data_IF_227558881866
#
_entry.id   IF_227558881866
#
_cell.length_a   1.000
_cell.length_b   1.000
_cell.length_c   1.000
_cell.angle_alpha   90.00
_cell.angle_beta   90.00
_cell.angle_gamma   90.00
#
_symmetry.space_group_name_H-M   'P 1'
#
loop_
_entity.id
_entity.type
_entity.pdbx_description
1 polymer ?
#
# COMPACT_ATOMS: atom_id res chain seq x y z
N UNK A 1 -6.05 24.68 -10.49
CA UNK A 1 -6.06 23.76 -10.08
C UNK A 1 -7.31 22.89 -10.92
N UNK A 2 -7.40 21.89 -12.35
CA UNK A 2 -8.31 21.44 -12.84
C UNK A 2 -8.40 19.89 -12.79
N UNK A 3 -9.26 19.09 -12.49
CA UNK A 3 -8.99 17.38 -12.48
C UNK A 3 -10.53 17.02 -13.36
N UNK A 4 -10.69 16.26 -14.26
CA UNK A 4 -11.97 15.71 -14.29
C UNK A 4 -12.07 14.43 -13.57
N UNK A 5 -13.00 14.50 -12.50
CA UNK A 5 -13.57 13.57 -11.53
C UNK A 5 -14.79 12.14 -12.37
N UNK A 6 -14.65 12.17 -14.04
CA UNK A 6 -15.05 11.66 -14.27
C UNK A 6 -14.31 10.49 -14.90
N UNK A 7 -13.17 10.20 -14.62
CA UNK A 7 -11.98 10.01 -15.18
C UNK A 7 -11.16 9.32 -13.95
N UNK A 8 -11.47 8.41 -13.16
CA UNK A 8 -10.88 7.90 -12.39
C UNK A 8 -9.82 6.53 -12.69
N UNK A 9 -8.51 7.12 -11.92
CA UNK A 9 -7.37 5.83 -12.20
C UNK A 9 -7.42 5.22 -10.99
N UNK A 10 -7.69 4.12 -10.64
CA UNK A 10 -7.61 3.24 -9.57
C UNK A 10 -6.75 2.54 -9.57
N UNK A 11 -6.54 2.38 -8.32
CA UNK A 11 -4.83 1.80 -7.91
C UNK A 11 -4.90 1.01 -6.82
N UNK A 12 -6.54 0.09 -6.89
CA UNK A 12 -6.55 -1.05 -5.95
C UNK A 12 -6.31 -2.22 -6.54
N UNK A 13 -5.85 -3.32 -5.88
CA UNK A 13 -6.41 -4.27 -5.68
C UNK A 13 -7.40 -4.85 -5.28
N UNK A 14 -8.00 -6.09 -5.87
CA UNK A 14 -9.51 -6.66 -5.41
C UNK A 14 -9.29 -7.13 -3.95
N UNK A 15 -9.85 -7.30 -3.29
CA UNK A 15 -9.90 -7.88 -1.95
C UNK A 15 -11.03 -9.45 -2.33
N UNK A 16 -11.03 -10.59 -3.38
CA UNK A 16 -11.73 -11.63 -3.06
C UNK A 16 -11.43 -13.07 -2.29
N UNK A 17 -12.16 -13.90 -2.27
CA UNK A 17 -11.71 -15.09 -2.21
C UNK A 17 -11.74 -16.31 -3.00
N UNK A 18 -10.72 -17.45 -3.01
CA UNK A 18 -10.69 -18.14 -3.99
C UNK A 18 -9.12 -17.93 -4.83
N UNK A 19 -8.97 -18.83 -5.48
CA UNK A 19 -8.27 -19.19 -6.49
C UNK A 19 -7.47 -17.55 -7.22
N UNK A 20 -5.99 -16.99 -7.01
CA UNK A 20 -5.94 -15.70 -7.34
C UNK A 20 -5.81 -14.61 -6.10
N UNK A 21 -5.78 -14.76 -5.44
CA UNK A 21 -5.58 -13.61 -4.47
C UNK A 21 -3.88 -13.31 -4.27
N UNK A 22 -4.11 -12.03 -4.10
CA UNK A 22 -3.07 -11.10 -3.71
C UNK A 22 -2.63 -11.34 -2.44
N UNK A 23 -2.03 -12.19 -2.54
CA UNK A 23 -1.58 -12.42 -0.38
C UNK A 23 -0.01 -12.12 -0.32
N UNK A 24 0.31 -11.57 0.55
CA UNK A 24 1.87 -11.96 1.30
C UNK A 24 1.78 -12.59 2.84
N UNK A 25 2.91 -12.08 3.17
CA UNK A 25 3.18 -12.31 4.78
C UNK A 25 2.78 -14.03 5.66
N UNK A 26 2.89 -15.09 4.55
CA UNK A 26 1.85 -16.19 4.53
C UNK A 26 0.56 -16.31 5.30
N UNK A 27 -0.04 -14.86 5.29
CA UNK A 27 -1.31 -15.04 5.71
C UNK A 27 -2.57 -16.35 5.22
N UNK A 28 -3.38 -16.55 6.26
CA UNK A 28 -3.98 -17.48 5.65
C UNK A 28 -5.15 -17.00 4.67
N UNK A 29 -5.70 -17.80 3.31
CA UNK A 29 -6.55 -17.07 2.44
C UNK A 29 -7.50 -16.40 2.97
N UNK A 30 -8.28 -15.33 2.19
CA UNK A 30 -9.11 -14.12 2.54
C UNK A 30 -10.12 -15.51 2.40
N UNK A 31 -11.31 -15.59 3.08
CA UNK A 31 -12.36 -16.23 3.51
C UNK A 31 -13.86 -15.56 3.06
N UNK A 32 -14.93 -15.87 2.73
CA UNK A 32 -16.28 -15.55 2.41
C UNK A 32 -17.29 -16.08 2.56
N UNK A 33 -17.40 -16.19 3.67
CA UNK A 33 -18.79 -17.53 3.86
C UNK A 33 -19.98 -16.82 4.01
N UNK A 34 -20.99 -17.96 3.68
CA UNK A 34 -22.13 -17.48 4.27
C UNK A 34 -22.66 -17.56 5.56
N UNK A 35 -23.24 -16.72 6.18
CA UNK A 35 -23.92 -16.75 7.83
C UNK A 35 -24.78 -17.61 7.83
N UNK A 36 -24.86 -18.68 8.54
CA UNK A 36 -26.10 -19.87 8.74
C UNK A 36 -26.47 -19.12 9.81
N UNK A 37 -27.95 -19.35 9.03
CA UNK A 37 -29.31 -19.00 10.46
C UNK A 37 -30.52 -19.87 10.12
N UNK A 38 -30.68 -20.58 11.98
CA UNK A 38 -31.60 -21.62 11.48
C UNK A 38 -31.00 -22.64 10.81
N UNK A 39 -30.20 -23.23 10.79
CA UNK A 39 -29.49 -24.26 10.11
C UNK A 39 -29.75 -23.47 8.37
N UNK A 40 -29.63 -23.04 7.97
CA UNK A 40 -29.69 -22.28 6.39
C UNK A 40 -28.58 -21.67 6.11
N UNK A 41 -27.84 -21.53 5.26
CA UNK A 41 -26.63 -20.60 4.92
C UNK A 41 -27.36 -19.60 4.47
N UNK A 42 -26.93 -18.01 4.45
CA UNK A 42 -28.07 -16.87 3.77
C UNK A 42 -27.70 -16.62 2.57
N UNK A 43 -27.92 -17.49 1.43
CA UNK A 43 -27.75 -16.82 0.04
C UNK A 43 -28.77 -17.41 -0.15
N UNK A 44 -29.31 -15.95 -1.36
CA UNK A 44 -30.30 -16.34 -2.44
C UNK A 44 -30.10 -17.27 -3.44
N UNK A 45 -29.06 -18.25 -3.58
CA UNK A 45 -29.13 -19.33 -5.02
C UNK A 45 -29.57 -20.24 -4.02
N UNK A 46 -29.49 -20.52 -2.08
CA UNK A 46 -30.18 -21.08 -2.03
C UNK A 46 -31.44 -21.17 -0.92
N UNK A 47 -31.98 -20.31 -1.59
CA UNK A 47 -33.22 -19.72 -1.01
C UNK A 47 -34.00 -18.85 0.16
N UNK A 48 -32.42 -17.89 0.56
CA UNK A 48 -32.34 -16.93 1.41
C UNK A 48 -33.20 -15.57 0.62
N UNK A 49 -33.70 -15.06 1.62
CA UNK A 49 -34.09 -13.47 0.99
C UNK A 49 -32.92 -12.67 1.13
N UNK A 50 -31.50 -12.58 1.33
CA UNK A 50 -30.43 -12.09 1.15
C UNK A 50 -29.57 -12.92 1.10
N UNK A 51 -28.07 -12.07 0.13
CA UNK A 51 -26.82 -12.52 0.67
C UNK A 51 -26.64 -12.04 1.67
N UNK A 52 -26.00 -13.21 2.76
CA UNK A 52 -24.98 -12.85 3.71
C UNK A 52 -23.92 -13.06 4.80
N UNK A 53 -22.55 -12.82 3.94
CA UNK A 53 -21.25 -13.28 4.66
C UNK A 53 -20.95 -12.82 5.39
N UNK A 54 -20.17 -13.54 5.89
CA UNK A 54 -18.63 -12.76 6.73
C UNK A 54 -17.25 -13.06 5.97
N UNK A 55 -16.43 -12.22 6.36
CA UNK A 55 -15.47 -11.87 5.67
C UNK A 55 -14.50 -11.72 6.30
N UNK A 56 -13.41 -12.88 6.64
CA UNK A 56 -12.21 -13.15 6.89
C UNK A 56 -11.04 -12.06 6.15
N UNK A 57 -10.38 -10.95 6.47
CA UNK A 57 -8.87 -10.98 5.89
C UNK A 57 -7.94 -10.73 6.65
N UNK A 58 -6.72 -10.30 6.64
CA UNK A 58 -5.88 -9.52 7.27
C UNK A 58 -5.28 -8.16 6.39
N UNK A 59 -5.41 -6.90 6.84
CA UNK A 59 -5.12 -5.82 6.15
C UNK A 59 -4.01 -5.72 5.41
N UNK A 60 -2.93 -6.33 6.15
CA UNK A 60 -1.38 -6.03 6.04
C UNK A 60 -0.95 -7.23 4.53
N UNK A 61 -1.78 -8.26 4.22
CA UNK A 61 -1.42 -9.22 3.59
C UNK A 61 -2.11 -9.75 2.82
N UNK A 62 -3.66 -8.68 2.41
CA UNK A 62 -4.83 -8.97 1.39
C UNK A 62 -4.91 -7.91 0.38
N UNK A 63 -3.75 -7.68 -0.33
CA UNK A 63 -4.25 -6.25 -1.38
C UNK A 63 -3.64 -4.91 -0.80
N UNK A 64 -4.99 -3.87 -1.65
CA UNK A 64 -3.91 -2.36 -1.33
C UNK A 64 -4.96 -2.06 0.06
N UNK A 65 -3.84 -1.95 1.30
CA UNK A 65 -4.26 -1.34 1.79
C UNK A 65 -3.59 0.20 2.85
N UNK A 66 -4.48 0.80 3.63
CA UNK A 66 -3.41 1.88 4.44
C UNK A 66 -3.31 1.84 5.38
N UNK A 67 -1.84 2.45 6.14
CA UNK A 67 -1.54 1.93 7.82
C UNK A 67 -1.17 3.13 8.34
N UNK A 68 -1.06 3.17 9.41
CA UNK A 68 0.03 4.17 10.18
C UNK A 68 1.09 3.81 11.25
N UNK A 69 1.13 4.37 11.67
CA UNK A 69 2.50 4.16 12.99
C UNK A 69 2.36 2.94 13.84
N UNK A 70 0.62 3.22 14.21
CA UNK A 70 0.52 2.12 15.20
C UNK A 70 0.82 0.05 14.37
N UNK A 71 1.15 0.02 13.18
CA UNK A 71 2.00 -0.97 12.83
C UNK A 71 3.07 -1.22 13.68
N UNK A 72 4.15 -0.55 13.67
CA UNK A 72 5.60 -0.31 14.21
C UNK A 72 5.33 0.21 15.75
N UNK A 73 4.19 0.77 16.42
CA UNK A 73 4.78 1.08 17.64
C UNK A 73 3.76 0.37 18.74
N UNK A 74 3.77 0.22 19.98
CA UNK A 74 3.35 0.04 20.71
C UNK A 74 2.12 0.20 22.14
N UNK A 75 2.18 1.65 21.12
CA UNK A 75 1.08 2.66 21.50
C UNK A 75 -0.07 2.39 20.29
N UNK A 76 -1.39 2.40 20.55
CA UNK A 76 -2.21 2.34 19.60
C UNK A 76 -2.73 3.49 18.60
N UNK A 77 -2.33 3.64 17.70
CA UNK A 77 -2.77 4.60 16.59
C UNK A 77 -3.45 4.21 15.68
N UNK A 78 -4.73 4.04 15.62
CA UNK A 78 -5.95 3.84 14.79
C UNK A 78 -5.50 4.40 13.67
N UNK A 79 -5.52 3.67 12.17
CA UNK A 79 -5.66 4.41 11.05
C UNK A 79 -6.79 5.20 10.64
N UNK A 80 -7.87 4.59 10.89
CA UNK A 80 -9.55 5.33 10.52
C UNK A 80 -9.77 6.79 11.37
N UNK A 81 -8.95 7.15 12.09
CA UNK A 81 -8.28 8.34 12.28
C UNK A 81 -7.68 9.55 11.65
N UNK A 82 -6.58 9.14 11.07
CA UNK A 82 -4.96 9.70 10.75
C UNK A 82 -5.36 11.00 9.65
N UNK A 83 -6.94 10.91 8.57
CA UNK A 83 -6.89 11.55 7.68
C UNK A 83 -7.91 12.83 8.18
N UNK A 84 -7.67 13.96 8.02
CA UNK A 84 -8.75 14.94 8.34
C UNK A 84 -8.92 15.93 6.56
N UNK A 85 -8.71 15.25 5.98
CA UNK A 85 -8.78 15.52 4.30
C UNK A 85 -8.56 14.18 3.85
N UNK A 86 -9.12 14.06 2.35
CA UNK A 86 -9.20 12.80 1.00
C UNK A 86 -8.63 13.60 -0.32
N UNK A 87 -8.39 14.59 0.32
CA UNK A 87 -7.55 15.09 -1.39
C UNK A 87 -5.85 15.17 -1.33
N UNK A 88 -4.81 14.87 -2.00
CA UNK A 88 -3.69 15.30 -1.63
C UNK A 88 -3.27 15.95 -3.45
N UNK A 89 -2.51 16.67 -3.06
CA UNK A 89 -1.37 17.06 -4.46
C UNK A 89 -0.34 15.47 -4.35
N UNK A 90 -0.37 14.65 -5.92
CA UNK A 90 0.38 13.57 -5.90
C UNK A 90 1.20 13.38 -6.74
N UNK A 91 2.85 12.92 -6.69
CA UNK A 91 3.21 12.98 -8.35
C UNK A 91 3.78 11.50 -8.18
N UNK A 92 3.10 10.64 -9.26
CA UNK A 92 3.86 9.07 -9.56
C UNK A 92 5.17 9.30 -10.34
N UNK A 93 5.92 8.56 -9.86
CA UNK A 93 6.79 8.38 -10.20
C UNK A 93 7.33 6.54 -10.56
N UNK A 94 8.04 6.23 -11.89
CA UNK A 94 8.37 5.16 -12.15
C UNK A 94 9.76 4.49 -11.60
N UNK A 95 10.13 3.76 -10.87
CA UNK A 95 11.73 3.51 -10.77
C UNK A 95 12.17 1.94 -10.68
N UNK A 96 13.35 1.89 -11.17
CA UNK A 96 13.85 0.51 -11.40
C UNK A 96 14.64 0.03 -10.36
N UNK A 97 14.21 -0.98 -9.34
CA UNK A 97 15.05 -0.95 -8.17
C UNK A 97 16.75 -1.35 -8.82
N UNK A 98 17.37 -1.22 -7.93
CA UNK A 98 18.91 -1.73 -8.01
C UNK A 98 19.15 -3.01 -7.52
N UNK A 99 19.82 -3.72 -8.54
CA UNK A 99 20.74 -4.96 -7.67
C UNK A 99 21.39 -4.72 -6.42
N UNK A 100 21.42 -5.46 -5.49
CA UNK A 100 22.17 -5.35 -4.31
C UNK A 100 23.06 -6.71 -4.14
N UNK A 101 23.52 -6.96 -4.04
CA UNK A 101 24.44 -8.50 -3.48
C UNK A 101 24.71 -8.46 -1.84
N UNK A 102 23.82 -9.58 -1.00
CA UNK A 102 24.03 -8.80 0.20
C UNK A 102 25.18 -10.29 0.85
N UNK A 103 25.90 -9.90 1.92
CA UNK A 103 26.82 -10.80 2.49
C UNK A 103 26.57 -12.28 2.49
N UNK A 104 25.37 -12.48 2.42
CA UNK A 104 25.16 -14.18 2.00
C UNK A 104 24.77 -14.67 0.99
N UNK A 105 25.03 -13.36 -0.33
CA UNK A 105 24.94 -13.89 -1.63
C UNK A 105 23.44 -14.30 -2.10
N UNK A 106 22.58 -13.11 -1.50
CA UNK A 106 20.95 -12.94 -2.21
C UNK A 106 21.43 -11.71 -2.62
N UNK A 107 20.20 -11.83 -4.05
CA UNK A 107 20.38 -10.27 -4.73
C UNK A 107 19.47 -9.54 -4.12
N UNK A 108 19.16 -8.91 -3.37
CA UNK A 108 18.25 -7.49 -3.00
C UNK A 108 17.97 -6.29 -4.64
N UNK A 109 16.78 -6.30 -4.41
CA UNK A 109 16.08 -5.04 -5.41
C UNK A 109 15.81 -4.38 -4.38
N UNK A 110 16.67 -3.15 -4.62
CA UNK A 110 16.62 -1.92 -3.85
C UNK A 110 16.29 -0.51 -4.43
N UNK A 111 15.07 0.00 -3.81
CA UNK A 111 14.60 1.60 -4.43
C UNK A 111 15.77 2.54 -3.19
N UNK A 112 16.67 3.00 -4.10
CA UNK A 112 17.47 3.86 -2.96
C UNK A 112 16.80 5.85 -3.08
N UNK A 113 17.73 5.67 -2.30
CA UNK A 113 17.00 7.63 -2.43
C UNK A 113 17.89 8.31 -4.16
N UNK A 114 18.80 7.93 -4.34
CA UNK A 114 19.02 8.44 -5.72
C UNK A 114 18.08 8.16 -6.66
N UNK A 115 17.41 7.56 -6.46
CA UNK A 115 16.70 6.95 -7.44
C UNK A 115 15.52 7.52 -7.67
N UNK A 116 14.61 7.75 -5.82
CA UNK A 116 13.83 8.89 -5.69
C UNK A 116 14.12 10.12 -5.98
N UNK A 117 15.50 11.24 -5.60
CA UNK A 117 15.99 12.37 -5.75
C UNK A 117 15.58 12.24 -7.57
N UNK A 118 16.23 11.89 -8.26
CA UNK A 118 15.96 11.80 -9.67
C UNK A 118 14.66 11.71 -10.32
N UNK A 119 13.91 10.54 -10.02
CA UNK A 119 12.33 10.81 -10.20
C UNK A 119 11.66 11.86 -9.61
N UNK A 120 11.94 12.52 -8.11
CA UNK A 120 10.85 13.69 -7.41
C UNK A 120 11.28 14.81 -8.33
N UNK A 121 12.71 14.88 -8.44
CA UNK A 121 13.26 16.55 -8.81
C UNK A 121 13.08 17.53 -8.17
N UNK A 122 12.52 18.49 -8.11
CA UNK A 122 12.83 19.57 -7.25
C UNK A 122 11.31 19.79 -6.73
N UNK A 123 10.51 18.89 -7.31
CA UNK A 123 8.89 19.05 -6.26
C UNK A 123 8.77 18.76 -4.95
N UNK A 124 7.80 18.99 -4.35
CA UNK A 124 7.75 18.68 -2.86
C UNK A 124 5.67 17.90 -2.97
N UNK A 125 6.10 16.92 -3.42
CA UNK A 125 4.47 16.40 -3.22
C UNK A 125 3.81 16.06 -1.96
N UNK A 126 2.88 16.34 -1.73
CA UNK A 126 2.21 15.72 -0.52
C UNK A 126 1.85 14.34 -0.49
N UNK A 127 1.69 13.36 -1.47
CA UNK A 127 1.58 12.05 -1.87
C UNK A 127 2.41 12.02 -3.27
N UNK A 128 3.50 10.64 -2.15
CA UNK A 128 4.35 10.16 -3.23
C UNK A 128 3.81 8.62 -3.72
N UNK A 129 3.47 8.43 -5.20
CA UNK A 129 3.09 7.08 -6.15
C UNK A 129 4.43 6.40 -6.40
N UNK A 130 4.70 5.70 -5.94
CA UNK A 130 5.90 4.81 -6.29
C UNK A 130 5.39 3.40 -7.01
N UNK A 131 5.82 3.58 -8.60
CA UNK A 131 5.07 2.67 -9.46
C UNK A 131 7.21 1.80 -9.61
N UNK A 132 7.62 0.81 -9.37
CA UNK A 132 8.49 -0.68 -9.62
C UNK A 132 8.15 -0.78 -10.94
N UNK A 133 9.56 -0.62 -11.62
CA UNK A 133 9.37 -1.35 -13.02
C UNK A 133 10.73 -2.29 -13.10
N UNK A 134 10.40 -3.84 -13.00
CA UNK A 134 10.98 -4.44 -13.27
C UNK A 134 10.89 -5.82 -14.05
N UNK A 135 9.94 -5.41 -15.18
CA UNK A 135 9.40 -6.59 -16.19
C UNK A 135 8.38 -7.03 -15.86
N UNK A 136 8.19 -7.88 -14.42
CA UNK A 136 6.79 -8.07 -14.67
C UNK A 136 5.86 -7.28 -13.42
N UNK A 137 4.72 -6.71 -14.21
CA UNK A 137 4.15 -5.28 -13.36
C UNK A 137 3.05 -6.14 -12.85
N UNK A 138 2.34 -7.39 -13.27
CA UNK A 138 1.09 -7.77 -12.20
C UNK A 138 1.21 -8.27 -10.90
N UNK A 139 0.48 -7.39 -10.28
CA UNK A 139 0.34 -7.34 -9.04
C UNK A 139 -1.12 -8.47 -8.32
N UNK A 140 -2.17 -8.32 -8.93
CA UNK A 140 -3.12 -8.88 -8.97
C UNK A 140 -2.67 -10.43 -8.78
N UNK A 141 -3.61 -11.43 -7.71
CA UNK A 141 -2.89 -12.65 -8.17
C UNK A 141 -2.00 -12.80 -7.47
N UNK A 142 -0.49 -12.34 -7.14
CA UNK A 142 0.65 -12.31 -6.73
C UNK A 142 0.32 -12.50 -5.25
N UNK A 143 1.45 -14.26 -4.88
CA UNK A 143 1.61 -14.76 -3.50
C UNK A 143 3.00 -14.11 -3.91
N UNK A 144 3.10 -13.04 -2.43
CA UNK A 144 4.65 -12.49 -2.30
C UNK A 144 5.41 -12.75 -1.39
N UNK A 145 4.70 -13.78 -0.62
CA UNK A 145 5.83 -14.44 0.34
C UNK A 145 6.35 -15.57 0.00
N UNK A 146 7.84 -15.21 0.35
CA UNK A 146 9.13 -15.69 0.15
C UNK A 146 9.71 -15.41 -1.23
N UNK A 147 9.07 -14.27 -1.65
CA UNK A 147 9.42 -13.96 -2.90
C UNK A 147 10.75 -12.37 -3.32
N UNK A 148 11.75 -12.31 -2.16
CA UNK A 148 12.11 -11.28 -2.47
C UNK A 148 12.04 -10.36 -2.84
N UNK A 149 10.57 -9.32 -2.92
CA UNK A 149 10.11 -8.42 -3.13
C UNK A 149 11.39 -7.17 -3.15
N UNK A 150 11.33 -6.23 -4.27
CA UNK A 150 12.09 -5.08 -3.95
C UNK A 150 11.52 -3.80 -2.61
N UNK A 151 12.49 -3.39 -2.23
CA UNK A 151 11.95 -2.18 -0.83
C UNK A 151 12.78 -1.12 -1.19
N UNK A 152 12.80 -0.45 -0.03
CA UNK A 152 13.07 1.32 0.03
C UNK A 152 14.18 1.06 1.03
N UNK A 153 15.53 1.39 0.48
CA UNK A 153 16.69 2.10 1.75
C UNK A 153 15.89 3.00 2.42
N UNK A 154 16.39 2.80 4.06
CA UNK A 154 15.74 3.74 5.24
C UNK A 154 16.32 5.30 4.98
N UNK A 155 17.29 5.15 4.42
CA UNK A 155 17.89 6.94 4.16
C UNK A 155 16.57 7.21 3.12
N UNK A 156 16.35 6.86 1.77
CA UNK A 156 15.06 6.79 1.30
C UNK A 156 13.83 7.62 1.91
N UNK A 157 13.38 7.01 2.88
CA UNK A 157 12.07 6.81 3.77
C UNK A 157 12.47 8.37 4.32
N UNK A 158 13.47 8.62 5.30
CA UNK A 158 14.32 9.38 6.46
C UNK A 158 13.90 10.99 5.15
N UNK A 159 14.68 11.09 3.56
CA UNK A 159 14.38 11.89 3.23
C UNK A 159 12.98 11.85 2.61
N UNK A 160 12.13 11.15 2.55
CA UNK A 160 10.84 11.34 1.95
C UNK A 160 10.20 12.42 3.03
N UNK A 161 10.14 11.89 4.02
CA UNK A 161 9.89 12.76 5.42
C UNK A 161 10.55 14.00 5.40
N UNK A 162 11.64 14.47 5.21
CA UNK A 162 12.15 15.69 5.70
C UNK A 162 11.52 16.49 4.54
N UNK A 163 11.52 15.69 3.27
CA UNK A 163 10.77 17.23 2.56
C UNK A 163 9.00 16.93 2.28
N UNK A 164 8.71 16.64 3.45
CA UNK A 164 7.76 17.04 3.64
C UNK A 164 6.14 15.77 3.11
N UNK A 165 6.75 14.78 2.54
CA UNK A 165 5.91 13.58 2.10
C UNK A 165 5.16 13.34 3.04
N UNK A 166 3.43 12.86 2.83
CA UNK A 166 2.70 12.56 3.79
C UNK A 166 2.21 11.15 3.82
N UNK A 167 1.96 11.27 2.59
CA UNK A 167 1.25 9.69 2.07
C UNK A 167 2.04 9.14 0.86
N UNK A 168 2.69 7.93 1.48
CA UNK A 168 3.70 7.03 0.45
C UNK A 168 2.67 6.03 -0.34
N UNK A 169 2.94 5.84 -1.19
CA UNK A 169 2.09 4.86 -2.09
C UNK A 169 3.25 3.79 -2.77
N UNK A 170 3.14 1.99 -2.57
CA UNK A 170 3.47 1.91 -3.70
C UNK A 170 2.88 0.48 -4.01
N UNK A 171 3.24 0.00 -5.30
CA UNK A 171 3.24 -1.38 -5.76
C UNK A 171 3.24 -2.76 -5.27
N UNK A 172 4.25 -2.41 -3.88
CA UNK A 172 4.91 -3.32 -2.90
C UNK A 172 4.27 -4.16 -1.73
N UNK A 173 4.40 -5.32 -1.51
CA UNK A 173 3.86 -5.64 -0.21
C UNK A 173 4.22 -5.00 1.33
N UNK A 174 5.61 -4.53 1.09
CA UNK A 174 6.08 -3.44 1.93
C UNK A 174 7.47 -2.26 1.74
N UNK A 175 7.41 -1.62 2.43
CA UNK A 175 8.78 -0.89 2.10
C UNK A 175 9.92 -1.27 2.60
N UNK A 176 9.96 -2.08 3.65
CA UNK A 176 10.82 -2.56 4.03
C UNK A 176 11.60 -4.09 3.42
N UNK A 177 12.89 -4.97 3.55
CA UNK A 177 13.16 -6.28 2.79
C UNK A 177 11.79 -7.16 4.13
N UNK A 178 11.92 -8.06 2.89
CA UNK A 178 10.99 -8.79 3.39
C UNK A 178 11.15 -9.93 4.54
N UNK A 179 12.76 -10.16 4.82
CA UNK A 179 13.44 -10.84 5.66
C UNK A 179 14.88 -9.88 6.23
N UNK A 180 14.13 -8.86 7.34
CA UNK A 180 15.18 -7.60 7.39
C UNK A 180 14.97 -8.14 8.96
N UNK A 181 14.85 -8.95 9.73
CA UNK A 181 14.82 -9.77 11.58
C UNK A 181 14.19 -9.00 11.79
N UNK A 182 13.03 -8.10 11.70
CA UNK A 182 12.38 -6.93 12.63
C UNK A 182 12.72 -5.36 12.71
N UNK A 183 13.51 -5.60 11.88
CA UNK A 183 14.37 -4.05 11.70
C UNK A 183 13.65 -3.09 11.51
N UNK A 184 12.93 -3.13 10.24
CA UNK A 184 11.82 -2.23 10.00
C UNK A 184 12.27 -1.16 9.16
N UNK A 185 13.51 -0.72 9.05
CA UNK A 185 14.16 0.42 8.79
C UNK A 185 13.69 1.50 8.23
N UNK A 186 12.82 0.85 6.89
CA UNK A 186 12.53 2.21 6.18
C UNK A 186 11.54 2.73 7.06
N UNK A 187 10.14 1.89 7.69
CA UNK A 187 8.94 2.00 8.56
C UNK A 187 9.41 3.26 9.60
N UNK A 188 10.30 2.85 10.53
CA UNK A 188 10.96 3.76 11.32
C UNK A 188 11.38 5.25 11.09
N UNK A 189 11.94 4.97 9.26
CA UNK A 189 12.14 6.22 9.07
C UNK A 189 11.48 7.14 8.70
N UNK A 190 10.44 6.45 7.84
CA UNK A 190 9.42 7.52 7.13
C UNK A 190 8.54 8.01 8.12
N UNK A 191 8.56 7.37 9.83
CA UNK A 191 7.37 8.44 10.83
C UNK A 191 7.90 8.39 11.92
N UNK A 192 9.59 8.29 11.58
CA UNK A 192 10.80 9.14 12.96
C UNK A 192 10.81 8.47 13.96
N UNK A 193 9.83 6.86 14.42
CA UNK A 193 9.52 6.21 14.93
C UNK A 193 10.81 5.63 16.02
N UNK A 194 11.04 5.70 17.09
CA UNK A 194 10.14 6.44 18.19
C UNK A 194 10.28 7.89 18.30
N UNK A 195 11.27 8.51 17.90
CA UNK A 195 11.69 10.06 18.03
C UNK A 195 10.95 10.53 18.37
N UNK A 196 10.65 11.37 16.75
CA UNK A 196 9.27 12.52 16.44
C UNK A 196 8.38 12.57 15.78
N UNK A 197 7.54 11.55 16.03
CA UNK A 197 6.37 10.53 15.46
C UNK A 197 5.61 11.28 15.05
N UNK A 198 5.41 11.25 13.40
CA UNK A 198 4.31 12.27 13.01
C UNK A 198 3.12 11.25 12.49
N UNK A 199 1.93 11.54 13.31
CA UNK A 199 0.82 10.75 13.39
C UNK A 199 -0.10 11.20 11.67
N UNK A 200 0.51 12.13 11.06
CA UNK A 200 -0.08 12.65 9.94
C UNK A 200 0.48 11.47 8.30
N UNK A 201 0.94 11.00 9.02
CA UNK A 201 1.69 10.01 7.35
C UNK A 201 1.28 8.80 7.46
N UNK A 202 0.85 8.11 6.34
CA UNK A 202 0.32 7.12 5.73
C UNK A 202 1.60 6.17 4.90
N UNK A 203 1.27 4.80 5.08
CA UNK A 203 2.20 3.94 3.89
C UNK A 203 0.79 3.26 3.27
N UNK A 204 0.54 3.31 2.09
CA UNK A 204 -0.39 2.44 1.30
C UNK A 204 0.39 1.38 0.53
N UNK A 205 0.30 0.27 0.78
CA UNK A 205 0.90 -0.73 -0.11
C UNK A 205 0.29 -1.81 -1.06
N UNK A 206 1.06 -2.22 -1.33
CA UNK A 206 0.02 -3.36 -2.93
C UNK A 206 -0.82 -2.76 -3.85
N UNK A 207 -0.79 -1.71 -3.98
CA UNK A 207 -1.09 -0.86 -5.39
C UNK A 207 -1.15 -1.46 -6.62
N UNK A 208 -1.57 -1.23 -7.67
CA UNK A 208 -1.72 -1.58 -8.67
C UNK A 208 -1.87 -0.23 -9.92
N UNK A 209 -0.45 0.44 -10.26
CA UNK A 209 -0.91 1.85 -11.26
C UNK A 209 -0.93 0.68 -12.27
N UNK A 210 -1.79 1.00 -13.42
CA UNK A 210 -2.11 0.51 -15.18
C UNK A 210 -0.45 1.14 -15.67
N UNK A 211 -0.60 0.07 -16.59
CA UNK A 211 0.83 0.85 -17.53
C UNK A 211 0.55 1.93 -18.38
N UNK A 212 -0.07 2.49 -18.31
CA UNK A 212 -0.51 3.25 -19.71
C UNK A 212 -0.82 4.28 -18.69
N UNK A 213 -0.61 4.66 -17.64
CA UNK A 213 -0.77 6.21 -16.56
C UNK A 213 0.81 6.17 -16.73
N UNK A 214 1.22 7.66 -17.20
CA UNK A 214 2.43 8.14 -17.60
C UNK A 214 2.82 8.50 -15.79
N UNK A 215 4.17 9.37 -15.67
CA UNK A 215 4.41 9.74 -14.48
C UNK A 215 4.35 10.70 -15.08
N UNK A 216 4.33 11.79 -13.81
CA UNK A 216 4.01 13.13 -13.19
C UNK A 216 3.03 13.66 -12.31
N UNK A 217 1.75 14.72 -12.04
CA UNK A 217 1.40 15.02 -11.38
C UNK A 217 -0.37 15.05 -11.27
N UNK A 218 -0.65 14.57 -10.08
CA UNK A 218 -2.10 13.95 -9.99
C UNK A 218 -2.89 14.84 -8.98
N UNK A 219 -4.34 14.25 -8.78
CA UNK A 219 -5.37 14.52 -7.51
C UNK A 219 -5.12 13.32 -7.07
N UNK A 220 -4.51 12.69 -5.94
CA UNK A 220 -5.07 11.63 -5.17
C UNK A 220 -6.01 11.70 -4.44
N UNK A 221 -7.45 11.30 -4.75
CA UNK A 221 -8.56 10.67 -3.49
C UNK A 221 -7.85 9.59 -2.60
N UNK A 222 -7.54 9.38 -1.55
CA UNK A 222 -7.19 8.58 -0.54
C UNK A 222 -8.01 8.42 0.34
N UNK A 223 -8.99 7.08 0.61
CA UNK A 223 -9.96 7.05 1.67
C UNK A 223 -9.70 5.18 2.20
N UNK A 224 -10.23 5.56 3.41
CA UNK A 224 -10.69 3.86 3.92
C UNK A 224 -11.62 4.09 4.76
N UNK A 225 -11.91 2.16 5.09
CA UNK A 225 -12.98 2.51 6.60
C UNK A 225 -12.34 3.28 7.28
N UNK A 226 -13.71 3.42 8.49
CA UNK A 226 -13.07 4.02 9.96
C UNK A 226 -12.65 3.15 10.64
N UNK A 227 -11.77 2.29 10.30
CA UNK A 227 -11.32 1.48 11.44
C UNK A 227 -10.54 1.72 12.12
N UNK A 228 -11.02 1.26 13.35
CA UNK A 228 -9.85 1.23 14.83
C UNK A 228 -8.68 0.30 14.78
N UNK A 229 -7.88 -0.14 14.02
CA UNK A 229 -6.99 -1.23 13.73
C UNK A 229 -5.57 -0.20 13.21
N UNK A 230 -4.57 -0.33 13.03
CA UNK A 230 -3.59 -0.06 12.39
C UNK A 230 -3.62 0.07 11.04
N UNK A 231 -4.19 -1.06 10.56
CA UNK A 231 -4.21 -0.64 8.95
C UNK A 231 -5.70 -1.21 8.34
N UNK A 232 -5.88 -0.69 7.23
CA UNK A 232 -7.29 -0.70 6.71
C UNK A 232 -7.29 -0.99 5.30
N UNK A 233 -7.93 -1.71 4.36
CA UNK A 233 -8.16 -2.03 2.70
C UNK A 233 -8.60 -0.18 2.66
N UNK A 234 -7.65 0.18 1.46
CA UNK A 234 -7.95 0.99 0.92
C UNK A 234 -8.49 1.31 -0.91
N UNK A 235 -9.28 2.17 -1.16
CA UNK A 235 -9.39 2.36 -2.16
C UNK A 235 -8.46 4.08 -3.11
N UNK A 236 -7.17 3.95 -3.17
CA UNK A 236 -6.88 5.19 -3.83
C UNK A 236 -6.65 5.01 -5.65
N UNK A 237 -7.22 6.31 -5.53
CA UNK A 237 -7.62 6.77 -6.79
C UNK A 237 -6.84 8.42 -7.03
N UNK A 238 -6.02 7.79 -8.63
CA UNK A 238 -5.70 8.99 -8.89
C UNK A 238 -6.34 9.96 -10.32
N UNK A 239 -6.42 11.08 -9.94
CA UNK A 239 -7.35 12.15 -11.15
C UNK A 239 -6.28 13.15 -11.70
N UNK A 240 -5.82 12.65 -13.82
CA UNK A 240 -5.78 13.56 -13.97
C UNK A 240 -5.44 15.15 -13.54
N UNK A 241 -4.22 15.96 -13.64
CA UNK A 241 -4.62 17.40 -13.77
C UNK A 241 -4.48 17.60 -15.20
N UNK A 242 -5.63 19.11 -15.26
CA UNK A 242 -6.13 19.38 -16.97
C UNK A 242 -5.13 20.88 -16.56
#
# INVERSE_FOLDING_TARGET
LKVDLAKPIDLSLPLHAGEGQTRAWWVDPVSMEAVVWEGRPMLVAEGSSVNFCSIRFNPHGHGTHTESVGHISPEVHPVGGMLDRYFFLAQLVSVRPLDRRTAEGVTDHVITLGHLREAIGDRIPEALVIRTVNGDNARDGRDWSGSNPPYLEAQACEWLRSIGVLHLLLDLPSVDRESDGGALAAHHAFWDHPNTVDLKRTITELIQVPREVVDGDYLLELQFPHFMNDAAPSRPVLYALI
#
